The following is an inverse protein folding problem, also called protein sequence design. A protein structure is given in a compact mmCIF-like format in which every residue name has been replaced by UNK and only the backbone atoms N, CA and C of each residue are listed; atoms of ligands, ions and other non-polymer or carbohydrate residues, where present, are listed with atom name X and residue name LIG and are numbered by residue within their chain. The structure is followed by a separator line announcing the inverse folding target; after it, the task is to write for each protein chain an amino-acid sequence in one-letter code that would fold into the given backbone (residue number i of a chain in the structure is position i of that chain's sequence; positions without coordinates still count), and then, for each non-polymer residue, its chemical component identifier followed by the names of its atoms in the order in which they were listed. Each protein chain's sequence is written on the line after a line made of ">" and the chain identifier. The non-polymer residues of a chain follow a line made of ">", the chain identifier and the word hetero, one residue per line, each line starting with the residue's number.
data_IF_297061651300
#
_entry.id   IF_297061651300
#
_cell.length_a   1.000
_cell.length_b   1.000
_cell.length_c   1.000
_cell.angle_alpha   90.00
_cell.angle_beta   90.00
_cell.angle_gamma   90.00
#
_symmetry.space_group_name_H-M   'P 1'
#
loop_
_entity.id
_entity.type
_entity.pdbx_description
1 polymer ?
#
# COMPACT_ATOMS: atom_id res chain seq x y z
N UNK A 1 -4.74 -54.25 -36.31
CA UNK A 1 -3.56 -54.41 -35.45
C UNK A 1 -4.69 -53.65 -34.11
N UNK A 2 -4.19 -54.21 -33.10
CA UNK A 2 -5.05 -54.09 -31.66
C UNK A 2 -5.74 -52.79 -30.75
N UNK A 3 -6.43 -53.21 -29.89
CA UNK A 3 -6.89 -52.16 -28.96
C UNK A 3 -6.19 -52.54 -27.67
N UNK A 4 -6.18 -51.17 -26.98
CA UNK A 4 -5.30 -51.62 -25.88
C UNK A 4 -6.09 -50.35 -24.76
N UNK A 5 -7.12 -50.55 -23.95
CA UNK A 5 -7.54 -50.44 -22.91
C UNK A 5 -6.84 -50.38 -21.84
N UNK A 6 -6.43 -49.08 -20.88
CA UNK A 6 -5.97 -49.80 -19.22
C UNK A 6 -6.98 -48.74 -18.43
N UNK A 7 -7.51 -49.65 -17.27
CA UNK A 7 -8.48 -49.41 -16.13
C UNK A 7 -7.52 -50.06 -14.82
N UNK A 8 -7.23 -49.46 -14.05
CA UNK A 8 -7.73 -49.83 -12.48
C UNK A 8 -7.01 -48.72 -11.95
N UNK A 9 -7.91 -48.09 -11.09
CA UNK A 9 -8.20 -48.69 -10.10
C UNK A 9 -6.78 -48.86 -8.92
N UNK A 10 -6.46 -47.85 -7.78
CA UNK A 10 -6.35 -48.28 -5.97
C UNK A 10 -7.18 -47.18 -5.69
N UNK A 11 -7.50 -48.01 -4.26
CA UNK A 11 -7.91 -47.97 -3.18
C UNK A 11 -6.97 -47.45 -2.42
N UNK A 12 -6.65 -46.51 -0.91
CA UNK A 12 -6.60 -46.27 -0.17
C UNK A 12 -7.41 -45.25 0.44
N UNK A 13 -7.97 -45.85 1.75
CA UNK A 13 -8.79 -45.62 3.00
C UNK A 13 -7.92 -45.11 3.65
N UNK A 14 -7.83 -43.85 4.59
CA UNK A 14 -7.13 -43.34 5.79
C UNK A 14 -7.94 -42.31 6.66
N UNK A 15 -8.90 -42.89 7.58
CA UNK A 15 -9.52 -42.58 9.03
C UNK A 15 -9.17 -41.05 9.45
N UNK A 16 -10.42 -40.69 10.04
CA UNK A 16 -10.27 -39.26 10.58
C UNK A 16 -9.25 -39.57 12.00
N UNK A 17 -8.37 -38.86 11.96
CA UNK A 17 -7.29 -38.93 13.62
C UNK A 17 -7.80 -37.65 14.26
N UNK A 18 -8.82 -37.49 15.46
CA UNK A 18 -9.66 -36.99 16.36
C UNK A 18 -7.75 -36.89 17.09
N UNK A 19 -8.06 -35.37 17.64
CA UNK A 19 -7.20 -35.25 18.35
C UNK A 19 -7.57 -33.94 19.52
N UNK A 20 -8.44 -33.68 20.58
CA UNK A 20 -8.45 -33.29 21.64
C UNK A 20 -7.23 -32.88 22.44
N UNK A 21 -6.66 -31.96 22.74
CA UNK A 21 -5.88 -31.75 24.39
C UNK A 21 -5.94 -30.29 24.55
N UNK A 22 -6.69 -29.89 26.24
CA UNK A 22 -6.10 -29.08 26.87
C UNK A 22 -4.87 -28.87 26.99
N UNK A 23 -4.19 -27.58 27.61
CA UNK A 23 -3.53 -27.45 28.77
C UNK A 23 -3.61 -26.37 29.28
N UNK A 24 -3.57 -25.66 30.18
CA UNK A 24 -3.42 -24.80 31.68
C UNK A 24 -2.17 -23.47 31.07
N UNK A 25 -2.78 -22.12 31.11
CA UNK A 25 -3.07 -21.39 32.35
C UNK A 25 -2.08 -21.02 33.61
N UNK A 26 -1.62 -19.68 33.53
CA UNK A 26 -0.50 -19.38 34.80
C UNK A 26 0.75 -19.49 34.95
N UNK A 27 1.38 -18.34 34.90
CA UNK A 27 1.72 -17.93 36.68
C UNK A 27 2.02 -16.26 36.35
N UNK A 28 1.62 -15.54 37.35
CA UNK A 28 1.84 -14.46 37.91
C UNK A 28 2.67 -14.15 39.15
N UNK A 29 3.65 -13.63 39.43
CA UNK A 29 4.52 -13.39 40.46
C UNK A 29 5.55 -11.76 40.36
N UNK A 30 5.30 -10.98 41.05
CA UNK A 30 6.27 -10.02 41.33
C UNK A 30 6.98 -10.29 42.68
N UNK A 31 7.62 -8.92 43.15
CA UNK A 31 7.88 -7.70 43.07
C UNK A 31 9.65 -7.53 43.55
N UNK A 32 10.06 -6.28 44.00
CA UNK A 32 10.30 -5.38 43.64
C UNK A 32 12.20 -4.67 42.99
N UNK A 33 12.54 -3.70 42.85
CA UNK A 33 12.91 -2.17 43.33
C UNK A 33 14.17 -2.76 43.78
N UNK A 34 15.50 -1.87 42.93
CA UNK A 34 16.28 -0.59 43.87
C UNK A 34 17.31 0.09 42.21
N UNK A 35 17.22 1.26 42.54
CA UNK A 35 18.56 2.22 42.36
C UNK A 35 19.55 2.27 41.85
N UNK A 36 19.62 3.45 40.93
CA UNK A 36 20.66 4.63 40.31
C UNK A 36 22.09 3.71 39.86
N UNK A 37 22.55 4.19 38.90
CA UNK A 37 23.54 5.39 38.77
C UNK A 37 23.60 6.04 37.40
N UNK A 38 24.47 7.18 37.03
CA UNK A 38 24.56 7.73 35.97
C UNK A 38 26.02 6.85 34.89
N UNK A 39 25.81 7.31 33.62
CA UNK A 39 27.18 7.57 33.24
C UNK A 39 26.49 8.12 31.96
N UNK A 40 27.41 9.12 31.31
CA UNK A 40 27.83 9.67 30.23
C UNK A 40 27.99 8.48 29.54
N UNK A 41 27.76 8.33 28.18
CA UNK A 41 28.18 8.35 26.79
C UNK A 41 27.64 9.27 25.37
N UNK A 42 28.83 10.00 25.15
CA UNK A 42 28.86 10.96 24.17
C UNK A 42 28.07 10.40 22.79
N UNK A 43 27.24 11.44 22.49
CA UNK A 43 26.91 11.12 20.89
C UNK A 43 28.13 11.64 20.23
N UNK A 44 28.98 10.62 19.43
CA UNK A 44 29.39 10.67 18.33
C UNK A 44 29.00 11.48 17.39
N UNK A 45 30.12 12.84 17.05
CA UNK A 45 29.84 13.70 16.11
C UNK A 45 29.77 13.09 14.34
N UNK A 46 28.30 13.09 14.43
CA UNK A 46 28.15 12.56 12.76
C UNK A 46 27.94 14.10 12.20
N UNK A 47 29.02 13.75 11.41
CA UNK A 47 29.04 15.33 10.48
C UNK A 47 27.58 15.26 9.78
N UNK A 48 27.46 17.23 9.57
CA UNK A 48 26.43 17.69 8.85
C UNK A 48 26.08 17.13 7.92
N UNK A 49 25.40 16.71 7.07
CA UNK A 49 25.13 15.92 5.92
C UNK A 49 24.22 17.16 5.68
N UNK A 50 24.75 18.13 4.44
CA UNK A 50 24.05 19.47 3.98
C UNK A 50 22.75 18.66 2.86
N UNK A 51 21.54 18.95 3.48
CA UNK A 51 20.77 18.19 2.31
C UNK A 51 20.51 18.75 0.95
N UNK A 52 21.52 19.94 0.75
CA UNK A 52 21.46 20.32 -0.39
C UNK A 52 23.12 20.61 -0.63
N UNK A 53 24.30 20.36 -1.40
CA UNK A 53 25.90 20.69 -1.49
C UNK A 53 25.72 21.80 -2.81
N UNK A 54 27.00 22.57 -2.76
CA UNK A 54 27.44 23.23 -3.10
C UNK A 54 27.66 22.79 -4.54
N UNK A 55 27.34 23.95 -5.56
CA UNK A 55 28.15 23.28 -6.81
C UNK A 55 29.23 23.75 -7.63
N UNK A 56 30.53 22.36 -7.13
CA UNK A 56 31.76 23.05 -7.45
C UNK A 56 32.64 22.03 -7.64
N UNK A 57 32.52 21.27 -8.48
CA UNK A 57 33.08 20.45 -9.15
C UNK A 57 32.27 19.56 -9.88
N UNK A 58 32.91 18.69 -11.56
CA UNK A 58 32.57 18.02 -12.68
C UNK A 58 32.59 16.59 -12.11
N UNK A 59 31.64 15.77 -11.54
CA UNK A 59 31.92 14.53 -11.13
C UNK A 59 30.72 14.00 -10.25
N UNK A 60 29.83 13.55 -11.23
CA UNK A 60 28.70 12.64 -10.38
C UNK A 60 27.96 13.84 -9.17
N UNK A 61 27.43 14.66 -9.03
CA UNK A 61 26.89 14.81 -7.90
C UNK A 61 25.34 14.25 -7.38
N UNK A 62 25.56 13.31 -6.45
CA UNK A 62 24.60 12.39 -6.36
C UNK A 62 23.78 13.12 -5.11
N UNK A 63 22.93 13.48 -4.95
CA UNK A 63 21.42 13.93 -3.50
C UNK A 63 21.74 12.42 -2.57
N UNK A 64 22.49 12.79 -1.40
CA UNK A 64 21.48 11.39 -0.65
C UNK A 64 20.52 12.00 0.25
N UNK A 65 19.92 10.52 0.32
CA UNK A 65 18.36 10.83 0.71
C UNK A 65 18.19 9.87 1.84
N UNK A 66 18.78 9.25 2.65
CA UNK A 66 19.17 8.28 4.11
C UNK A 66 18.64 6.99 3.15
N UNK A 67 18.54 5.98 4.02
CA UNK A 67 17.88 4.82 4.27
C UNK A 67 16.10 4.89 4.11
N UNK A 68 15.62 3.98 3.19
CA UNK A 68 13.76 3.83 3.59
C UNK A 68 13.92 2.59 4.48
N UNK A 69 13.63 2.98 5.92
CA UNK A 69 13.79 1.84 6.89
C UNK A 69 12.22 1.67 7.63
N UNK A 70 11.86 0.33 7.97
CA UNK A 70 10.46 0.49 8.27
C UNK A 70 10.53 0.29 9.81
N UNK A 71 9.73 0.57 10.76
CA UNK A 71 9.45 1.34 12.12
C UNK A 71 8.04 0.45 12.55
N UNK A 72 8.24 -0.22 13.39
CA UNK A 72 7.40 -1.32 13.95
C UNK A 72 6.75 -0.75 15.44
N UNK A 73 5.81 0.36 15.38
CA UNK A 73 5.02 0.96 16.32
C UNK A 73 4.19 0.07 17.88
N UNK A 74 4.12 0.70 18.73
CA UNK A 74 3.61 0.29 20.06
C UNK A 74 2.67 1.16 20.35
N UNK A 75 2.03 2.26 20.16
CA UNK A 75 1.24 3.10 20.34
C UNK A 75 0.22 3.17 19.63
N UNK A 76 -1.16 2.90 19.40
CA UNK A 76 -2.26 3.26 18.79
C UNK A 76 -2.75 3.80 19.45
N UNK A 77 -3.00 5.36 18.59
CA UNK A 77 -3.80 6.46 18.50
C UNK A 77 -3.60 7.41 17.63
N UNK A 78 -5.51 6.86 16.56
CA UNK A 78 -5.48 7.40 15.45
C UNK A 78 -5.47 9.05 15.48
N UNK A 79 -4.76 9.65 14.55
CA UNK A 79 -5.02 10.97 14.57
C UNK A 79 -6.06 11.45 13.78
N UNK A 80 -7.36 12.88 14.70
CA UNK A 80 -8.31 13.06 13.15
C UNK A 80 -7.38 13.41 12.02
N UNK A 81 -7.93 13.20 10.75
CA UNK A 81 -7.47 13.57 9.43
C UNK A 81 -7.91 15.31 9.08
N UNK A 82 -6.83 16.03 8.54
CA UNK A 82 -7.10 17.06 7.93
C UNK A 82 -8.35 17.25 6.92
N UNK A 83 -8.79 18.41 6.70
CA UNK A 83 -10.11 18.54 6.31
C UNK A 83 -10.17 18.86 4.87
N UNK A 84 -9.14 19.41 4.12
CA UNK A 84 -8.87 19.87 3.11
C UNK A 84 -8.72 18.36 2.09
N UNK A 85 -7.24 17.28 3.08
CA UNK A 85 -6.59 16.55 2.31
C UNK A 85 -8.29 15.06 2.35
N UNK A 86 -9.41 15.53 3.51
CA UNK A 86 -10.29 14.58 3.52
C UNK A 86 -11.11 14.72 2.46
N UNK A 87 -11.64 16.24 2.00
CA UNK A 87 -12.33 16.37 0.94
C UNK A 87 -12.10 16.27 -0.37
N UNK A 88 -10.63 16.19 -0.61
CA UNK A 88 -9.76 15.92 -2.00
C UNK A 88 -10.03 13.91 -1.81
N UNK A 89 -9.69 13.44 -1.07
CA UNK A 89 -9.93 12.39 -0.97
C UNK A 89 -11.40 12.05 -1.53
N UNK A 90 -12.52 12.39 -0.86
CA UNK A 90 -13.79 12.26 -0.87
C UNK A 90 -13.73 11.85 -3.02
N UNK A 91 -13.47 13.55 -3.30
CA UNK A 91 -13.28 13.47 -4.65
C UNK A 91 -12.57 12.71 -5.30
N UNK A 92 -11.49 12.15 -5.06
CA UNK A 92 -11.10 10.83 -5.78
C UNK A 92 -11.20 9.70 -5.75
N UNK A 93 -12.10 9.11 -4.35
CA UNK A 93 -12.83 7.79 -4.24
C UNK A 93 -14.13 8.17 -4.51
N UNK A 94 -14.93 8.76 -5.20
CA UNK A 94 -16.28 8.63 -5.75
C UNK A 94 -17.21 7.91 -5.11
N UNK A 95 -17.53 7.98 -3.50
CA UNK A 95 -17.99 7.61 -3.19
C UNK A 95 -19.73 7.22 -3.76
N UNK A 96 -20.24 8.28 -3.07
CA UNK A 96 -21.02 8.27 -4.12
C UNK A 96 -21.74 8.41 -5.88
N UNK A 97 -20.82 7.53 -6.35
CA UNK A 97 -20.80 7.90 -7.60
C UNK A 97 -21.07 6.81 -8.51
N UNK A 98 -22.00 6.18 -9.52
CA UNK A 98 -22.14 4.98 -10.10
C UNK A 98 -20.49 4.58 -10.94
N UNK A 99 -19.90 5.44 -11.53
CA UNK A 99 -18.51 5.39 -11.42
C UNK A 99 -17.55 4.88 -11.00
N UNK A 100 -17.89 4.66 -9.25
CA UNK A 100 -16.72 4.14 -8.16
C UNK A 100 -16.52 2.52 -8.37
N UNK A 101 -17.28 1.98 -9.19
CA UNK A 101 -17.46 0.63 -9.47
C UNK A 101 -16.32 0.75 -10.65
N UNK A 102 -16.23 1.26 -11.60
CA UNK A 102 -15.49 1.48 -12.86
C UNK A 102 -14.06 1.74 -12.87
N UNK A 103 -13.66 2.27 -11.57
CA UNK A 103 -12.26 2.55 -11.29
C UNK A 103 -11.19 1.43 -12.09
N UNK A 104 -10.69 1.52 -12.82
CA UNK A 104 -9.82 0.80 -13.73
C UNK A 104 -8.46 0.32 -13.47
N UNK A 105 -8.08 0.27 -12.19
CA UNK A 105 -6.87 0.32 -11.19
C UNK A 105 -6.07 -0.56 -12.02
N UNK A 106 -6.63 -1.99 -12.28
CA UNK A 106 -5.82 -2.93 -12.76
C UNK A 106 -4.70 -3.14 -13.77
N UNK A 107 -5.35 -2.37 -14.74
CA UNK A 107 -4.52 -1.84 -16.53
C UNK A 107 -3.46 -1.32 -15.43
N UNK A 108 -3.38 0.17 -14.79
CA UNK A 108 -2.49 0.47 -14.14
C UNK A 108 -1.54 0.15 -13.22
N UNK A 109 -2.11 -0.90 -12.48
CA UNK A 109 -1.35 -1.54 -11.66
C UNK A 109 -0.31 -2.08 -12.59
N UNK A 110 -0.34 -2.89 -13.69
CA UNK A 110 -0.18 -3.78 -14.71
C UNK A 110 1.50 -2.77 -14.65
N UNK A 111 0.97 -1.73 -15.18
CA UNK A 111 2.02 -1.22 -15.38
C UNK A 111 3.03 -0.97 -14.38
N UNK A 112 2.66 -0.91 -13.04
CA UNK A 112 3.69 -0.66 -11.77
C UNK A 112 4.61 -1.73 -11.52
N UNK A 113 4.39 -2.98 -11.77
CA UNK A 113 4.85 -3.95 -11.62
C UNK A 113 5.91 -4.60 -12.12
N UNK A 114 7.12 -4.94 -11.68
CA UNK A 114 8.40 -4.51 -12.25
C UNK A 114 9.06 -5.81 -11.66
N UNK A 115 9.85 -7.42 -13.00
CA UNK A 115 10.55 -8.10 -12.59
C UNK A 115 12.08 -7.70 -12.33
N UNK A 116 12.64 -8.42 -11.22
CA UNK A 116 12.16 -9.14 -9.93
C UNK A 116 11.69 -8.31 -9.34
N UNK A 117 11.05 -8.44 -7.93
CA UNK A 117 10.74 -7.95 -6.65
C UNK A 117 9.65 -7.36 -6.99
N UNK A 118 9.09 -6.43 -7.45
CA UNK A 118 7.86 -5.83 -7.49
C UNK A 118 6.90 -6.45 -8.48
N UNK A 119 6.67 -8.23 -8.68
CA UNK A 119 5.38 -8.61 -8.84
C UNK A 119 5.00 -9.26 -7.71
N UNK A 120 4.12 -9.99 -8.06
CA UNK A 120 3.03 -11.28 -7.20
C UNK A 120 4.39 -12.09 -6.67
N UNK A 121 4.65 -12.49 -5.29
CA UNK A 121 4.96 -13.55 -4.62
C UNK A 121 4.01 -14.65 -5.16
N UNK A 122 5.20 -15.73 -6.15
CA UNK A 122 4.54 -16.72 -6.04
C UNK A 122 4.94 -17.59 -4.85
N UNK A 123 3.61 -18.48 -4.42
CA UNK A 123 3.70 -19.66 -3.55
C UNK A 123 5.14 -20.61 -4.01
N UNK A 124 5.74 -21.08 -3.25
CA UNK A 124 6.92 -21.50 -2.96
C UNK A 124 6.34 -22.94 -3.77
N UNK A 125 7.26 -24.11 -4.78
CA UNK A 125 6.43 -25.24 -5.12
C UNK A 125 6.43 -26.34 -4.17
N UNK A 126 7.27 -26.70 -3.16
CA UNK A 126 6.92 -27.72 -2.24
C UNK A 126 5.52 -27.21 -1.70
N UNK A 127 5.42 -25.99 -1.58
CA UNK A 127 3.96 -25.17 -0.65
C UNK A 127 2.55 -25.28 -1.25
N UNK A 128 3.41 -25.32 -2.66
CA UNK A 128 1.96 -24.87 -3.45
C UNK A 128 1.06 -25.79 -3.94
N UNK A 129 0.93 -27.22 -3.10
CA UNK A 129 0.12 -28.16 -2.77
C UNK A 129 -0.93 -27.96 -1.68
N UNK A 130 -0.40 -27.35 -0.84
CA UNK A 130 -1.42 -26.82 0.54
C UNK A 130 -2.09 -25.50 0.04
N UNK A 131 -1.71 -24.86 -1.04
CA UNK A 131 -2.44 -23.67 -1.99
C UNK A 131 -3.64 -24.56 -2.55
N UNK A 132 -4.95 -24.80 -2.44
CA UNK A 132 -6.19 -25.60 -2.39
C UNK A 132 -6.54 -24.58 -3.33
N UNK A 133 -6.04 -23.77 -4.34
CA UNK A 133 -6.60 -22.80 -5.47
C UNK A 133 -7.15 -21.47 -4.85
N UNK A 134 -6.46 -20.92 -3.23
CA UNK A 134 -7.38 -20.15 -2.77
C UNK A 134 -6.49 -19.27 -1.88
N UNK A 135 -5.95 -18.49 -2.70
CA UNK A 135 -4.85 -17.20 -2.39
C UNK A 135 -6.04 -15.91 -2.39
N UNK A 136 -6.73 -15.65 -1.31
CA UNK A 136 -7.12 -14.25 -1.01
C UNK A 136 -6.06 -13.49 -0.92
N UNK A 137 -5.23 -13.64 -0.44
CA UNK A 137 -3.87 -12.47 -0.68
C UNK A 137 -3.53 -12.01 -1.39
N UNK A 138 -3.34 -13.24 -2.61
CA UNK A 138 -2.47 -12.76 -3.99
C UNK A 138 -2.57 -11.39 -4.54
N UNK A 139 -3.97 -10.70 -4.37
CA UNK A 139 -4.64 -9.50 -5.09
C UNK A 139 -4.52 -8.47 -4.34
N UNK A 140 -4.19 -8.34 -3.17
CA UNK A 140 -3.56 -7.72 -2.38
C UNK A 140 -2.04 -7.31 -2.34
N UNK A 141 -1.25 -8.52 -2.64
CA UNK A 141 0.31 -8.37 -2.33
C UNK A 141 0.79 -8.07 -3.50
N UNK A 142 0.13 -8.53 -4.71
CA UNK A 142 0.13 -7.67 -6.43
C UNK A 142 0.11 -6.07 -6.31
N UNK A 143 -1.22 -5.67 -5.25
CA UNK A 143 -1.31 -4.10 -5.19
C UNK A 143 -0.06 -3.54 -4.28
N UNK A 144 0.27 -4.34 -3.12
CA UNK A 144 1.51 -4.03 -2.96
C UNK A 144 2.64 -3.78 -3.30
N UNK A 145 3.20 -5.20 -3.88
CA UNK A 145 4.23 -4.74 -4.61
C UNK A 145 4.26 -3.77 -5.87
N UNK A 146 3.22 -2.84 -6.69
CA UNK A 146 2.36 -2.06 -7.23
C UNK A 146 2.98 -1.36 -6.75
N UNK A 147 2.55 -0.87 -5.62
CA UNK A 147 2.95 0.43 -4.89
C UNK A 147 4.09 1.12 -4.16
N UNK A 148 4.98 -0.38 -3.77
CA UNK A 148 6.30 -0.07 -3.32
C UNK A 148 6.92 -0.19 -4.49
N UNK A 149 7.06 -0.48 -6.06
CA UNK A 149 7.70 0.45 -7.07
C UNK A 149 7.39 2.15 -7.24
N UNK A 150 6.12 2.22 -6.98
CA UNK A 150 5.38 3.50 -7.31
C UNK A 150 6.48 4.72 -6.52
N UNK A 151 6.73 3.96 -4.67
CA UNK A 151 6.89 4.57 -3.99
C UNK A 151 8.44 5.38 -4.24
N UNK A 152 9.41 3.74 -4.51
CA UNK A 152 10.71 4.18 -5.41
C UNK A 152 10.89 5.02 -6.42
N UNK A 153 9.98 4.87 -7.40
CA UNK A 153 10.06 5.52 -8.24
C UNK A 153 9.93 7.30 -8.20
N UNK A 154 8.58 7.52 -7.18
CA UNK A 154 8.35 8.43 -6.56
C UNK A 154 9.33 9.28 -6.24
N UNK A 155 10.01 8.50 -5.37
CA UNK A 155 11.92 8.94 -4.84
C UNK A 155 12.82 9.42 -5.81
N UNK A 156 12.66 8.61 -6.33
CA UNK A 156 13.51 8.70 -7.82
C UNK A 156 13.66 10.00 -8.67
N UNK A 157 12.29 10.17 -8.98
CA UNK A 157 11.34 11.11 -9.38
C UNK A 157 12.03 12.45 -8.74
N UNK A 158 11.47 12.45 -7.27
CA UNK A 158 11.78 13.79 -6.86
C UNK A 158 13.45 14.27 -6.45
N UNK A 159 14.23 13.20 -6.45
CA UNK A 159 15.87 13.44 -6.59
C UNK A 159 16.11 13.74 -7.60
N UNK A 160 15.52 13.11 -8.93
CA UNK A 160 16.45 13.89 -10.28
C UNK A 160 15.70 15.18 -10.29
N UNK A 161 14.27 15.63 -10.07
CA UNK A 161 13.43 17.06 -9.91
C UNK A 161 14.05 18.20 -8.93
N UNK A 162 14.93 17.58 -8.23
CA UNK A 162 15.50 18.64 -7.13
C UNK A 162 16.47 19.09 -7.55
N UNK A 163 17.54 17.70 -8.35
CA UNK A 163 18.94 18.01 -8.97
C UNK A 163 19.27 18.80 -10.35
N UNK A 164 17.75 18.66 -11.02
CA UNK A 164 17.78 19.17 -12.47
C UNK A 164 17.32 21.01 -12.06
N UNK A 165 16.49 21.11 -10.86
CA UNK A 165 16.54 22.60 -10.51
C UNK A 165 17.98 23.50 -10.30
N UNK A 166 18.49 22.61 -9.13
CA UNK A 166 19.96 22.87 -9.00
C UNK A 166 20.76 22.92 -10.07
N UNK A 167 20.95 22.03 -11.29
CA UNK A 167 21.51 22.17 -12.07
C UNK A 167 21.14 23.09 -13.42
N UNK A 168 19.89 23.48 -13.34
CA UNK A 168 19.47 24.69 -14.01
C UNK A 168 19.31 25.79 -13.58
N UNK A 169 19.66 26.30 -12.35
CA UNK A 169 20.13 27.11 -11.67
C UNK A 169 21.48 28.11 -11.82
N UNK A 170 22.09 27.07 -11.59
CA UNK A 170 23.40 26.81 -12.09
C UNK A 170 24.16 27.85 -13.35
N UNK A 171 23.39 26.93 -14.09
CA UNK A 171 23.64 26.79 -15.54
C UNK A 171 22.83 28.04 -16.20
N UNK A 172 21.66 29.11 -15.35
CA UNK A 172 21.24 30.01 -15.81
C UNK A 172 20.93 31.28 -14.67
N UNK A 173 22.49 31.34 -13.68
CA UNK A 173 22.40 32.28 -12.81
C UNK A 173 22.20 34.11 -13.20
N UNK A 174 22.46 34.22 -14.37
CA UNK A 174 22.03 35.73 -14.93
C UNK A 174 20.39 36.15 -14.96
N UNK A 175 19.61 34.85 -15.50
CA UNK A 175 18.15 34.84 -15.53
C UNK A 175 17.69 34.24 -14.46
N UNK A 176 18.29 34.09 -13.08
CA UNK A 176 17.23 33.47 -12.26
C UNK A 176 16.66 34.52 -11.23
N UNK A 177 15.42 34.39 -11.74
CA UNK A 177 14.58 35.28 -10.87
C UNK A 177 12.91 34.69 -10.66
N UNK A 178 12.45 35.05 -9.62
CA UNK A 178 11.29 34.32 -8.80
C UNK A 178 10.28 33.28 -10.16
N UNK A 179 10.42 34.06 -11.28
CA UNK A 179 8.88 33.54 -11.89
C UNK A 179 9.82 32.24 -12.87
N UNK A 180 10.92 32.82 -13.67
CA UNK A 180 11.95 31.34 -14.29
C UNK A 180 11.92 30.33 -13.27
N UNK A 181 12.11 30.31 -12.10
CA UNK A 181 12.30 29.22 -11.24
C UNK A 181 10.76 28.71 -11.22
N UNK A 182 9.72 29.43 -10.79
CA UNK A 182 8.36 29.15 -10.47
C UNK A 182 8.09 27.86 -11.97
N UNK A 183 7.97 28.68 -12.70
CA UNK A 183 8.13 27.82 -13.89
C UNK A 183 8.85 26.34 -14.40
N UNK A 184 9.94 26.78 -13.87
CA UNK A 184 11.11 25.34 -13.62
C UNK A 184 10.61 24.34 -12.44
N UNK A 185 9.85 24.60 -11.55
CA UNK A 185 9.51 24.11 -10.23
C UNK A 185 8.14 23.53 -11.21
N UNK A 186 7.46 24.12 -11.68
CA UNK A 186 5.80 23.67 -12.27
C UNK A 186 6.60 22.65 -13.72
N UNK A 187 7.38 22.78 -14.51
CA UNK A 187 7.74 21.71 -15.49
C UNK A 187 8.08 20.74 -15.27
N UNK A 188 8.47 20.78 -13.25
CA UNK A 188 9.47 19.06 -12.92
C UNK A 188 8.01 18.22 -12.32
N UNK A 189 7.36 19.32 -11.63
CA UNK A 189 5.85 19.10 -10.74
C UNK A 189 4.55 19.15 -10.68
N UNK A 190 4.46 20.29 -11.76
CA UNK A 190 3.32 20.54 -12.02
C UNK A 190 2.27 19.16 -13.14
N UNK A 191 1.42 20.23 -13.04
CA UNK A 191 0.43 18.80 -14.03
C UNK A 191 1.03 18.37 -15.62
N UNK A 192 0.59 17.18 -15.91
CA UNK A 192 1.40 16.74 -16.77
C UNK A 192 3.12 16.36 -17.00
N UNK A 193 3.89 16.03 -15.54
CA UNK A 193 5.18 16.06 -15.38
C UNK A 193 4.69 14.96 -15.30
N UNK A 194 5.69 13.99 -14.72
CA UNK A 194 6.03 12.48 -14.31
C UNK A 194 5.71 12.58 -12.92
N UNK A 195 6.28 13.28 -12.32
CA UNK A 195 5.86 13.68 -10.73
C UNK A 195 4.21 13.51 -10.49
N UNK A 196 3.82 14.43 -11.18
CA UNK A 196 2.33 13.85 -10.83
C UNK A 196 1.25 12.80 -11.64
N UNK A 197 2.16 12.59 -12.53
CA UNK A 197 1.57 11.18 -13.12
C UNK A 197 1.61 10.48 -12.51
N UNK A 198 2.68 9.61 -11.49
CA UNK A 198 3.43 8.93 -10.68
C UNK A 198 2.30 9.03 -8.97
N UNK A 199 1.80 10.08 -9.42
CA UNK A 199 1.14 10.57 -7.91
C UNK A 199 -0.23 10.05 -8.42
N UNK A 200 -1.42 10.13 -9.47
CA UNK A 200 -2.41 10.32 -9.75
C UNK A 200 -2.34 8.29 -10.28
N UNK A 201 -0.80 8.43 -11.02
CA UNK A 201 -0.83 6.39 -11.33
C UNK A 201 -1.37 5.90 -9.55
N UNK A 202 -0.85 6.32 -8.40
CA UNK A 202 -0.73 5.72 -7.21
C UNK A 202 -1.99 5.75 -6.66
N UNK A 203 -2.59 6.89 -6.56
CA UNK A 203 -3.92 7.42 -6.04
C UNK A 203 -5.04 6.14 -6.61
N UNK A 204 -4.63 6.24 -7.95
CA UNK A 204 -5.95 5.40 -8.98
C UNK A 204 -5.92 4.12 -7.97
N UNK A 205 -4.46 3.45 -7.98
CA UNK A 205 -4.74 1.45 -7.73
C UNK A 205 -5.18 1.79 -6.28
N UNK A 206 -4.73 2.77 -5.11
CA UNK A 206 -5.44 3.60 -3.91
C UNK A 206 -6.66 2.90 -3.75
N UNK A 207 -7.69 3.99 -4.69
CA UNK A 207 -8.33 4.13 -4.36
C UNK A 207 -9.26 3.23 -5.25
N UNK A 208 -9.39 2.48 -6.42
CA UNK A 208 -9.73 1.31 -7.21
C UNK A 208 -9.43 0.02 -6.24
N UNK A 209 -8.48 -0.12 -5.79
CA UNK A 209 -8.31 -1.48 -4.61
C UNK A 209 -9.02 -1.09 -3.33
N UNK A 210 -9.18 -0.08 -3.00
CA UNK A 210 -9.86 -0.01 -1.66
C UNK A 210 -11.69 0.57 -2.34
N UNK A 211 -12.52 0.59 -3.83
CA UNK A 211 -13.55 0.45 -4.35
C UNK A 211 -13.94 -1.43 -4.27
N UNK A 212 -12.95 -2.23 -4.95
CA UNK A 212 -13.10 -3.95 -5.52
C UNK A 212 -13.24 -4.06 -3.56
N UNK A 213 -12.73 -3.63 -2.53
CA UNK A 213 -12.30 -4.08 -1.15
C UNK A 213 -13.86 -3.66 -0.68
N UNK A 214 -14.72 -2.95 -0.98
CA UNK A 214 -15.27 -2.24 -0.22
C UNK A 214 -16.83 -3.05 -1.27
N UNK A 215 -16.65 -3.20 -2.34
CA UNK A 215 -17.77 -4.23 -3.13
C UNK A 215 -17.33 -5.72 -2.43
N UNK A 216 -16.57 -5.92 -2.82
CA UNK A 216 -16.35 -7.66 -2.53
C UNK A 216 -16.89 -7.67 -0.79
N UNK A 217 -16.72 -6.99 -0.10
CA UNK A 217 -17.44 -6.66 1.82
C UNK A 217 -18.52 -6.94 1.47
N UNK A 218 -19.00 -5.85 0.36
CA UNK A 218 -20.86 -5.76 0.44
C UNK A 218 -21.57 -6.93 -0.42
N UNK A 219 -21.16 -7.65 -1.43
CA UNK A 219 -21.28 -8.56 -1.59
C UNK A 219 -21.37 -9.90 -0.83
N UNK A 220 -20.27 -9.94 -0.29
CA UNK A 220 -20.00 -11.22 0.76
C UNK A 220 -21.56 -10.97 1.97
N UNK A 221 -21.82 -9.38 2.32
CA UNK A 221 -22.95 -9.39 3.43
C UNK A 221 -24.05 -9.67 2.81
N UNK A 222 -24.44 -9.50 1.96
CA UNK A 222 -25.87 -9.51 1.02
C UNK A 222 -25.82 -10.72 1.03
N UNK A 223 -25.09 -11.72 0.36
CA UNK A 223 -24.83 -13.26 0.33
C UNK A 223 -25.63 -14.01 1.39
N UNK A 224 -24.76 -13.28 2.53
CA UNK A 224 -25.77 -14.09 3.89
C UNK A 224 -27.12 -13.59 4.28
N UNK A 225 -27.74 -12.56 3.30
CA UNK A 225 -29.23 -12.57 3.94
C UNK A 225 -30.37 -13.19 2.73
N UNK A 226 -31.09 -13.83 3.75
CA UNK A 226 -31.71 -14.92 3.30
C UNK A 226 -33.45 -14.28 2.18
N UNK A 227 -33.41 -12.84 3.18
CA UNK A 227 -34.82 -12.05 2.31
C UNK A 227 -34.41 -11.56 1.54
N UNK A 228 -34.86 -11.96 0.14
CA UNK A 228 -34.67 -11.04 -0.96
C UNK A 228 -35.02 -9.78 -1.19
N UNK A 229 -36.32 -9.28 -0.60
CA UNK A 229 -36.93 -8.01 -0.37
C UNK A 229 -35.86 -7.37 0.47
N UNK A 230 -35.16 -7.74 1.80
CA UNK A 230 -34.12 -7.00 2.47
C UNK A 230 -33.15 -6.70 1.62
N UNK A 231 -32.40 -7.82 1.16
CA UNK A 231 -31.20 -7.64 0.42
C UNK A 231 -31.38 -6.91 -1.05
N UNK A 232 -32.71 -6.63 -1.66
CA UNK A 232 -32.89 -5.98 -2.57
C UNK A 232 -32.43 -4.70 -2.34
N UNK A 233 -33.49 -4.27 -1.16
CA UNK A 233 -33.41 -2.87 -0.51
C UNK A 233 -31.88 -2.60 0.14
N UNK A 234 -31.36 -3.38 0.87
CA UNK A 234 -29.81 -2.63 0.89
C UNK A 234 -28.97 -3.19 -0.29
N UNK A 235 -29.22 -3.40 -1.35
CA UNK A 235 -28.32 -3.03 -2.58
C UNK A 235 -28.56 -1.73 -2.76
N UNK A 236 -29.36 -1.02 -2.53
CA UNK A 236 -29.52 0.44 -3.20
C UNK A 236 -29.19 1.66 -2.27
N UNK A 237 -28.62 1.41 -0.93
CA UNK A 237 -27.90 1.69 0.23
C UNK A 237 -26.66 2.63 -0.64
N UNK A 238 -26.12 3.82 -0.51
CA UNK A 238 -25.04 4.26 -0.68
C UNK A 238 -24.15 3.97 -0.36
N UNK A 239 -22.70 3.86 -0.85
CA UNK A 239 -21.68 3.29 -0.11
C UNK A 239 -20.62 4.63 0.79
N UNK A 240 -21.26 4.74 1.78
CA UNK A 240 -20.85 6.11 2.38
C UNK A 240 -19.34 6.25 3.01
N UNK A 241 -18.68 7.11 3.13
CA UNK A 241 -17.14 7.12 3.94
C UNK A 241 -17.11 7.18 5.73
N UNK A 242 -18.56 7.58 6.29
CA UNK A 242 -18.95 7.45 7.84
C UNK A 242 -18.35 6.39 8.35
N UNK A 243 -17.51 6.32 9.24
CA UNK A 243 -17.17 5.52 10.11
C UNK A 243 -18.45 4.67 11.27
N UNK A 244 -19.51 5.07 10.74
CA UNK A 244 -20.75 5.05 11.79
C UNK A 244 -22.08 4.13 11.07
N UNK A 245 -21.47 2.87 9.79
CA UNK A 245 -22.47 2.55 9.02
C UNK A 245 -22.96 1.11 9.41
N UNK A 246 -22.47 0.93 10.76
CA UNK A 246 -22.96 -0.66 11.43
C UNK A 246 -24.16 0.19 12.29
N UNK A 247 -23.89 1.29 12.82
CA UNK A 247 -25.39 1.63 13.70
C UNK A 247 -26.55 1.95 12.80
N UNK A 248 -26.47 2.58 12.04
CA UNK A 248 -27.91 2.39 10.65
C UNK A 248 -28.18 0.94 10.70
N UNK A 249 -27.57 -0.36 10.04
CA UNK A 249 -27.72 -1.60 10.19
C UNK A 249 -28.54 -2.50 11.36
N UNK A 250 -28.68 -2.18 12.75
CA UNK A 250 -29.01 -2.34 14.26
C UNK A 250 -30.48 -1.88 14.21
N UNK A 251 -31.06 -1.19 13.46
CA UNK A 251 -31.73 -0.10 14.04
C UNK A 251 -33.13 -0.36 12.87
N UNK A 252 -33.35 -0.90 12.11
CA UNK A 252 -34.27 -1.83 11.04
C UNK A 252 -34.19 -3.40 11.52
#
# INVERSE_FOLDING_TARGET
>A
MSQMAYTSNYFSQCSPMYYNSTDQQNYNKAVPSTSNNNNLQQFPNNNSEQFLTLPSQPGSMSLNWGSLNTDVDRKKIIPTSDKDRYLELNKLQQFDSQAWKGIRYKQVLQSCLATPGFTGLQVNDELCHFNKSKDYLASTELVSAGLSNQVLEQRQLLKTGLQTIVDWACANFQNLNPNNLFDKISDIFGPGSLCYKNSETTMQIICGKRSECIEVRRERILKEICNDNLRNTLKNVPTALTSYSVERLCSL
#
